data_IF_990377028679
#
_entry.id   IF_990377028679
#
_cell.length_a   1.000
_cell.length_b   1.000
_cell.length_c   1.000
_cell.angle_alpha   90.00
_cell.angle_beta   90.00
_cell.angle_gamma   90.00
#
_symmetry.space_group_name_H-M   'P 1'
#
loop_
_entity.id
_entity.type
_entity.pdbx_description
1 polymer ?
#
# COMPACT_ATOMS: atom_id res chain seq x y z
N UNK A 1 -20.33 13.90 12.14
CA UNK A 1 -19.37 14.58 12.47
C UNK A 1 -18.63 13.75 14.27
N UNK A 2 -17.46 14.51 14.30
CA UNK A 2 -17.31 13.66 15.68
C UNK A 2 -17.98 14.44 16.98
N UNK A 3 -18.10 13.33 17.74
CA UNK A 3 -19.06 13.94 18.91
C UNK A 3 -20.53 13.25 18.70
N UNK A 4 -20.86 13.51 17.19
CA UNK A 4 -22.37 13.20 17.23
C UNK A 4 -22.75 11.78 17.74
N UNK A 5 -24.55 11.69 18.46
CA UNK A 5 -24.75 10.73 18.22
C UNK A 5 -24.79 9.71 17.33
N UNK A 6 -24.26 8.12 16.95
CA UNK A 6 -24.49 7.14 15.98
C UNK A 6 -25.87 7.14 15.99
N UNK A 7 -26.54 7.16 14.30
CA UNK A 7 -27.18 6.99 14.21
C UNK A 7 -27.67 6.05 12.78
N UNK A 8 -28.00 4.93 12.53
CA UNK A 8 -28.54 4.42 11.17
C UNK A 8 -28.93 5.26 10.12
N UNK A 9 -30.07 5.76 10.32
CA UNK A 9 -30.73 6.31 9.41
C UNK A 9 -29.79 7.87 8.94
N UNK A 10 -28.89 8.37 9.74
CA UNK A 10 -27.94 9.36 9.22
C UNK A 10 -26.29 8.54 7.98
N UNK A 11 -26.50 7.65 8.96
CA UNK A 11 -25.75 6.42 8.18
C UNK A 11 -25.78 5.98 6.66
N UNK A 12 -27.06 5.93 6.56
CA UNK A 12 -28.00 5.32 5.39
C UNK A 12 -27.75 6.86 4.16
N UNK A 13 -27.95 7.97 4.98
CA UNK A 13 -28.44 9.28 4.02
C UNK A 13 -26.71 9.20 3.63
N UNK A 14 -25.57 9.30 4.53
CA UNK A 14 -24.48 9.66 4.23
C UNK A 14 -24.00 8.75 3.12
N UNK A 15 -24.67 6.88 3.02
CA UNK A 15 -24.52 6.36 2.06
C UNK A 15 -25.03 7.02 0.90
N UNK A 16 -26.38 7.18 1.05
CA UNK A 16 -26.88 7.49 -0.40
C UNK A 16 -26.22 8.63 -1.14
N UNK A 17 -26.41 9.84 -0.51
CA UNK A 17 -25.24 10.91 -0.57
C UNK A 17 -24.04 10.94 -1.23
N UNK A 18 -23.42 9.76 -0.66
CA UNK A 18 -22.25 9.11 -1.37
C UNK A 18 -22.19 8.31 -2.91
N UNK A 19 -23.04 7.62 -3.06
CA UNK A 19 -23.35 6.86 -3.86
C UNK A 19 -23.99 7.56 -4.92
N UNK A 20 -25.25 8.92 -4.82
CA UNK A 20 -25.38 9.65 -5.87
C UNK A 20 -24.36 11.04 -6.18
N UNK A 21 -23.46 10.71 -6.16
CA UNK A 21 -22.33 11.77 -6.27
C UNK A 21 -21.75 11.37 -7.70
N UNK A 22 -22.14 9.81 -8.42
CA UNK A 22 -21.85 9.24 -9.13
C UNK A 22 -20.02 9.20 -9.86
N UNK A 23 -19.37 9.58 -8.36
CA UNK A 23 -17.86 9.12 -8.09
C UNK A 23 -17.21 8.07 -7.83
N UNK A 24 -17.72 6.92 -7.41
CA UNK A 24 -17.29 5.54 -6.78
C UNK A 24 -18.63 4.43 -7.74
N UNK A 25 -17.30 3.42 -7.77
CA UNK A 25 -17.77 2.34 -8.43
C UNK A 25 -18.64 1.59 -7.10
N UNK A 26 -17.85 1.72 -6.15
CA UNK A 26 -18.82 1.41 -4.86
C UNK A 26 -18.18 2.01 -3.51
N UNK A 27 -18.98 2.07 -2.87
CA UNK A 27 -19.18 2.66 -1.13
C UNK A 27 -19.56 1.43 -0.01
N UNK A 28 -18.64 1.12 0.79
CA UNK A 28 -18.69 0.27 1.76
C UNK A 28 -18.83 1.24 3.01
N UNK A 29 -19.70 1.59 3.86
CA UNK A 29 -19.44 1.82 5.39
C UNK A 29 -19.84 1.38 6.18
N UNK A 30 -18.85 1.19 7.44
CA UNK A 30 -19.07 0.04 8.52
C UNK A 30 -18.67 0.71 9.62
N UNK A 31 -19.60 0.75 10.19
CA UNK A 31 -19.88 1.34 11.70
C UNK A 31 -19.10 -0.03 12.37
N UNK A 32 -17.80 0.51 13.30
CA UNK A 32 -16.92 -0.35 13.78
C UNK A 32 -17.07 -0.16 15.46
N UNK A 33 -16.90 -0.56 16.75
CA UNK A 33 -16.61 -0.34 17.67
C UNK A 33 -15.32 0.42 18.29
N UNK A 34 -15.52 1.59 18.82
CA UNK A 34 -14.09 2.57 19.39
C UNK A 34 -13.99 2.72 20.23
N UNK A 35 -13.11 2.95 21.53
CA UNK A 35 -12.87 3.63 22.17
C UNK A 35 -14.49 4.52 22.87
N UNK A 36 -15.13 3.05 23.48
CA UNK A 36 -16.64 3.34 24.20
C UNK A 36 -17.42 4.34 22.89
N UNK A 37 -16.79 4.34 21.78
CA UNK A 37 -17.95 4.81 20.67
C UNK A 37 -17.67 4.06 19.64
N UNK A 38 -18.79 4.63 18.52
CA UNK A 38 -18.73 3.91 17.12
C UNK A 38 -17.64 5.04 15.69
N UNK A 39 -16.79 4.19 15.36
CA UNK A 39 -16.08 5.01 14.22
C UNK A 39 -16.62 4.29 13.08
N UNK A 40 -16.82 5.20 12.17
CA UNK A 40 -17.02 4.97 10.47
C UNK A 40 -16.51 4.63 9.95
N UNK A 41 -15.77 3.36 9.37
CA UNK A 41 -14.89 3.23 8.82
C UNK A 41 -15.34 3.49 6.94
N UNK A 42 -14.94 4.34 5.77
CA UNK A 42 -15.87 4.22 4.74
C UNK A 42 -14.62 4.10 3.68
N UNK A 43 -15.16 2.90 3.40
CA UNK A 43 -14.26 2.29 2.31
C UNK A 43 -14.98 2.42 0.26
N UNK A 44 -14.21 2.91 -0.40
CA UNK A 44 -15.11 3.45 -1.87
C UNK A 44 -14.01 3.27 -2.67
N UNK A 45 -14.34 2.72 -4.03
CA UNK A 45 -13.75 2.48 -5.18
C UNK A 45 -13.82 3.39 -6.08
N UNK A 46 -13.35 4.08 -6.29
CA UNK A 46 -13.01 5.40 -7.51
C UNK A 46 -13.64 4.66 -8.85
N UNK A 47 -14.13 5.61 -10.12
CA UNK A 47 -14.87 5.13 -11.36
C UNK A 47 -13.12 5.28 -11.62
N UNK A 48 -12.75 4.66 -12.96
CA UNK A 48 -11.78 5.51 -13.72
C UNK A 48 -11.56 6.79 -14.17
N UNK A 49 -12.77 7.07 -14.63
CA UNK A 49 -13.27 8.76 -14.87
C UNK A 49 -13.57 9.48 -14.13
N UNK A 50 -13.31 9.17 -12.98
CA UNK A 50 -13.70 10.13 -12.17
C UNK A 50 -13.09 11.48 -11.97
N UNK A 51 -11.64 11.81 -12.63
CA UNK A 51 -11.08 12.88 -12.66
C UNK A 51 -11.73 14.00 -13.84
N UNK A 52 -12.34 12.94 -14.96
CA UNK A 52 -13.17 13.46 -16.17
C UNK A 52 -14.35 14.11 -15.60
N UNK A 53 -15.43 13.43 -14.74
CA UNK A 53 -16.44 13.89 -14.00
C UNK A 53 -16.25 15.40 -12.96
N UNK A 54 -15.27 14.99 -12.40
CA UNK A 54 -15.29 16.16 -11.87
C UNK A 54 -14.92 17.25 -12.14
N UNK A 55 -13.72 17.56 -13.33
CA UNK A 55 -13.81 18.70 -14.30
C UNK A 55 -15.21 19.05 -14.86
N UNK A 56 -15.48 17.94 -14.99
CA UNK A 56 -17.23 18.58 -16.02
C UNK A 56 -17.89 19.07 -15.15
N UNK A 57 -17.66 18.63 -13.71
CA UNK A 57 -18.72 19.36 -12.88
C UNK A 57 -17.69 20.91 -12.26
N UNK A 58 -16.90 21.40 -13.04
CA UNK A 58 -16.43 22.23 -13.09
C UNK A 58 -15.56 22.28 -11.29
N UNK A 59 -15.29 21.16 -10.81
CA UNK A 59 -14.52 21.06 -9.28
C UNK A 59 -13.01 20.80 -9.62
N UNK A 60 -12.58 21.93 -9.40
CA UNK A 60 -10.82 21.88 -9.96
C UNK A 60 -10.67 20.85 -8.82
N UNK A 61 -9.08 19.89 -9.48
CA UNK A 61 -8.69 18.79 -8.83
C UNK A 61 -7.45 19.40 -8.32
N UNK A 62 -6.84 20.24 -7.68
CA UNK A 62 -5.90 21.15 -7.35
C UNK A 62 -6.59 21.58 -5.66
N UNK A 63 -8.05 21.47 -5.65
CA UNK A 63 -8.47 22.03 -4.45
C UNK A 63 -9.26 20.87 -3.61
N UNK A 64 -9.17 19.72 -4.24
CA UNK A 64 -9.37 18.38 -4.06
C UNK A 64 -7.85 17.75 -3.00
N UNK A 65 -6.88 18.19 -3.71
CA UNK A 65 -5.46 17.80 -3.28
C UNK A 65 -5.03 18.16 -2.27
N UNK A 66 -5.06 19.34 -2.39
CA UNK A 66 -4.90 20.62 -1.23
C UNK A 66 -5.10 20.18 0.28
N UNK A 67 -4.69 19.24 0.45
CA UNK A 67 -4.18 18.33 1.86
C UNK A 67 -3.05 18.98 2.30
N UNK A 68 -2.47 19.80 1.88
CA UNK A 68 -0.97 20.43 2.35
C UNK A 68 -1.51 21.95 3.53
N UNK A 69 -1.19 21.43 4.92
CA UNK A 69 -1.01 22.25 5.69
C UNK A 69 0.04 23.13 5.61
N UNK A 70 -0.14 24.62 4.82
CA UNK A 70 1.21 25.66 4.95
C UNK A 70 1.23 25.89 6.32
N UNK A 71 0.46 25.78 7.01
CA UNK A 71 1.20 26.16 8.74
C UNK A 71 1.91 24.96 9.66
N UNK A 72 1.66 24.00 8.81
CA UNK A 72 3.03 22.90 9.36
C UNK A 72 3.98 22.50 8.51
N UNK A 73 5.58 22.77 9.17
CA UNK A 73 6.52 22.47 8.04
C UNK A 73 7.11 20.54 8.98
N UNK A 74 7.71 20.11 7.54
CA UNK A 74 8.36 19.25 8.07
C UNK A 74 9.59 19.80 8.70
N UNK A 75 9.78 19.17 9.83
CA UNK A 75 11.56 19.82 10.44
C UNK A 75 12.51 18.65 10.05
N UNK A 76 12.07 17.77 10.19
CA UNK A 76 13.15 16.21 9.55
C UNK A 76 11.92 15.06 9.45
N UNK A 77 12.60 13.96 8.52
CA UNK A 77 12.22 12.87 8.36
C UNK A 77 13.00 11.78 8.85
N UNK A 78 12.52 10.64 9.65
CA UNK A 78 13.34 9.96 10.04
C UNK A 78 12.79 8.21 10.19
N UNK A 79 13.99 7.22 9.71
CA UNK A 79 13.63 6.26 9.50
C UNK A 79 13.86 5.05 11.12
N UNK A 80 12.73 4.51 11.27
CA UNK A 80 13.71 2.99 12.68
C UNK A 80 13.21 2.07 12.18
N UNK A 81 14.05 0.69 12.43
CA UNK A 81 13.46 -0.65 11.97
C UNK A 81 14.43 -0.49 10.49
N UNK A 82 14.75 -0.21 9.86
CA UNK A 82 15.44 -0.35 8.99
C UNK A 82 16.88 -0.75 9.40
N UNK A 83 17.79 -1.98 8.84
CA UNK A 83 18.95 -2.09 9.10
C UNK A 83 19.82 -2.19 8.18
N UNK A 84 19.10 -3.29 6.74
CA UNK A 84 20.14 -3.24 5.52
C UNK A 84 19.98 -2.34 4.31
N UNK A 85 18.44 -1.77 4.30
CA UNK A 85 18.11 -0.58 3.82
C UNK A 85 18.42 0.80 4.44
N UNK A 86 19.56 1.73 3.77
CA UNK A 86 20.25 2.80 4.10
C UNK A 86 18.99 3.70 4.29
N UNK A 87 18.85 5.05 5.13
CA UNK A 87 18.24 6.09 5.00
C UNK A 87 18.23 6.81 4.10
N UNK A 88 19.38 7.44 3.50
CA UNK A 88 19.54 8.23 2.32
C UNK A 88 18.78 7.49 1.33
N UNK A 89 18.64 5.87 0.98
CA UNK A 89 18.24 5.58 0.54
C UNK A 89 15.96 5.10 0.35
N UNK A 90 15.85 4.94 1.72
CA UNK A 90 14.40 5.11 2.44
C UNK A 90 13.55 6.92 2.11
N UNK A 91 14.83 8.18 1.93
CA UNK A 91 14.57 9.38 1.83
C UNK A 91 14.45 9.44 -0.05
N UNK A 92 15.33 9.12 -0.65
CA UNK A 92 15.36 8.63 -2.22
C UNK A 92 13.82 8.55 -2.87
N UNK A 93 13.45 6.94 -2.20
CA UNK A 93 12.35 6.43 -2.06
C UNK A 93 10.93 7.15 -1.88
N UNK A 94 10.88 7.60 -1.30
CA UNK A 94 9.78 8.48 0.10
C UNK A 94 9.70 9.99 -0.95
N UNK A 95 11.02 10.51 -1.47
CA UNK A 95 10.98 11.88 -2.08
C UNK A 95 10.41 12.58 -0.87
N UNK A 96 10.42 12.80 0.34
CA UNK A 96 10.06 13.54 1.60
C UNK A 96 11.41 14.47 1.60
N UNK A 97 11.18 15.49 1.98
CA UNK A 97 12.16 16.18 2.57
C UNK A 97 12.02 17.46 3.60
N UNK A 98 12.94 17.98 4.35
CA UNK A 98 12.74 18.68 5.41
C UNK A 98 13.07 20.44 4.42
N UNK A 99 11.91 21.22 5.19
CA UNK A 99 11.47 22.16 5.05
C UNK A 99 10.74 22.22 4.02
N UNK A 100 10.09 21.26 3.53
CA UNK A 100 8.74 21.29 3.02
C UNK A 100 7.29 20.99 3.88
N UNK A 101 6.11 21.81 3.34
CA UNK A 101 5.16 21.56 4.23
C UNK A 101 4.37 20.45 4.14
N UNK A 102 3.73 19.94 5.45
CA UNK A 102 3.38 18.65 5.44
C UNK A 102 1.96 18.14 4.27
N UNK A 103 2.16 17.55 3.76
CA UNK A 103 0.76 17.00 2.81
C UNK A 103 0.74 15.06 3.36
N UNK A 104 -0.74 14.93 3.97
CA UNK A 104 -1.20 13.95 4.10
C UNK A 104 -0.87 12.78 3.11
N UNK A 105 -1.34 13.38 1.54
CA UNK A 105 -1.38 12.58 0.14
C UNK A 105 -0.12 11.98 0.45
N UNK A 106 0.83 12.87 0.48
CA UNK A 106 2.45 12.61 0.31
C UNK A 106 2.70 11.59 1.09
N UNK A 107 2.40 11.50 2.18
CA UNK A 107 3.00 10.82 3.44
C UNK A 107 2.39 9.07 2.87
N UNK A 108 1.17 9.22 2.59
CA UNK A 108 0.71 7.96 1.69
C UNK A 108 1.15 7.03 1.05
N UNK A 109 1.72 7.99 -0.35
CA UNK A 109 2.36 8.17 -1.88
C UNK A 109 3.78 7.95 -1.16
N UNK A 110 4.28 8.43 0.01
CA UNK A 110 5.70 7.49 0.68
C UNK A 110 5.65 6.14 0.96
N UNK A 111 4.26 6.00 1.72
CA UNK A 111 4.43 4.84 2.36
C UNK A 111 3.89 3.72 1.32
N UNK A 112 3.34 4.02 0.10
CA UNK A 112 2.79 3.12 -0.95
C UNK A 112 4.19 2.86 -1.31
N UNK A 113 5.27 3.42 -1.74
CA UNK A 113 6.64 3.16 -3.06
C UNK A 113 6.84 3.27 -1.73
N UNK A 114 7.42 2.63 -0.47
CA UNK A 114 8.16 2.17 0.21
C UNK A 114 7.57 0.56 0.49
N UNK A 115 6.66 0.49 0.25
CA UNK A 115 6.05 -1.16 0.28
C UNK A 115 6.04 -1.63 -1.11
N UNK A 116 5.81 -0.69 -2.55
CA UNK A 116 5.57 -1.52 -3.76
C UNK A 116 7.68 -1.90 -3.77
N UNK A 117 8.08 -1.60 -3.33
CA UNK A 117 9.95 -1.70 -3.21
C UNK A 117 9.65 -4.02 -3.59
N UNK A 118 8.95 -3.71 -2.39
CA UNK A 118 8.49 -5.74 -1.69
C UNK A 118 9.93 -5.84 -0.90
N UNK A 119 10.65 -4.22 -0.66
CA UNK A 119 11.89 -4.75 0.70
C UNK A 119 11.23 -4.69 2.15
N UNK A 120 10.08 -4.09 2.54
CA UNK A 120 9.54 -4.07 3.27
C UNK A 120 7.58 -4.96 3.71
N UNK A 121 7.96 -5.67 5.16
CA UNK A 121 6.50 -6.10 4.90
C UNK A 121 5.39 -5.54 5.62
N UNK A 122 5.85 -4.24 6.63
CA UNK A 122 5.19 -3.40 7.01
C UNK A 122 6.02 -1.82 7.30
N UNK A 123 5.21 -0.78 6.63
CA UNK A 123 5.20 1.03 6.86
C UNK A 123 4.25 1.39 7.68
N UNK A 124 4.54 2.28 8.85
CA UNK A 124 3.93 2.88 9.87
C UNK A 124 4.92 4.35 9.52
N UNK A 125 3.69 4.88 8.59
CA UNK A 125 4.02 6.64 9.20
C UNK A 125 3.72 6.97 10.90
N UNK A 126 4.28 7.93 11.26
CA UNK A 126 3.70 8.58 12.49
C UNK A 126 4.26 10.14 12.71
N UNK A 127 3.50 10.74 13.00
CA UNK A 127 3.87 12.42 12.89
C UNK A 127 3.22 12.78 14.14
N UNK A 128 4.63 13.93 14.67
CA UNK A 128 4.61 14.81 16.06
C UNK A 128 4.83 15.91 14.90
N UNK A 129 4.20 16.55 16.09
CA UNK A 129 3.95 18.32 15.68
C UNK A 129 4.25 18.77 17.20
N UNK A 130 5.39 20.03 17.14
CA UNK A 130 5.62 20.59 18.31
C UNK A 130 5.89 22.06 17.65
N UNK A 131 5.21 23.17 18.09
CA UNK A 131 5.50 24.58 17.90
C UNK A 131 5.49 24.73 15.72
N UNK A 132 4.40 24.35 15.48
CA UNK A 132 4.69 24.43 13.77
C UNK A 132 5.63 23.64 13.51
N UNK A 133 6.45 23.13 13.77
CA UNK A 133 7.25 21.79 12.98
C UNK A 133 6.90 20.37 13.63
N UNK A 134 6.84 19.67 12.23
CA UNK A 134 6.67 17.97 12.54
C UNK A 134 8.00 17.32 11.80
N UNK A 135 8.10 16.38 13.06
CA UNK A 135 9.00 15.57 13.38
C UNK A 135 8.43 14.58 11.99
N UNK A 136 8.31 13.97 11.20
CA UNK A 136 7.81 12.79 10.20
C UNK A 136 8.85 11.57 10.56
N UNK A 137 8.02 10.18 11.21
CA UNK A 137 8.49 8.97 11.54
C UNK A 137 8.28 7.95 10.69
N UNK A 138 8.75 7.01 10.22
CA UNK A 138 8.44 5.97 9.29
C UNK A 138 9.32 4.84 9.84
N UNK A 139 8.21 4.08 10.68
CA UNK A 139 8.47 2.59 11.28
C UNK A 139 8.05 1.98 10.38
N UNK A 140 9.42 0.77 10.24
CA UNK A 140 9.57 0.19 9.05
C UNK A 140 9.85 -1.40 9.33
N UNK A 141 9.19 -2.69 8.47
CA UNK A 141 10.01 -3.88 9.28
C UNK A 141 10.32 -4.24 7.56
N UNK A 142 11.48 -4.61 7.53
CA UNK A 142 12.53 -5.55 6.33
C UNK A 142 11.99 -6.83 6.62
N UNK A 143 11.62 -7.14 5.24
CA UNK A 143 11.72 -8.63 4.77
C UNK A 143 12.80 -9.18 4.61
N UNK A 144 12.52 -10.85 5.04
CA UNK A 144 13.70 -10.99 5.49
C UNK A 144 14.71 -11.62 4.26
N UNK A 145 15.76 -12.31 4.36
CA UNK A 145 16.68 -12.54 3.04
C UNK A 145 16.38 -14.42 2.79
N UNK A 146 16.40 -14.46 1.38
CA UNK A 146 16.14 -15.72 1.20
C UNK A 146 17.33 -16.63 1.30
N UNK A 147 17.69 -17.64 2.02
CA UNK A 147 18.27 -18.56 2.49
C UNK A 147 18.95 -19.41 0.98
N UNK A 148 18.00 -20.21 1.14
CA UNK A 148 17.59 -20.87 -0.02
C UNK A 148 16.74 -21.29 -0.40
N UNK A 149 16.40 -22.06 -1.31
CA UNK A 149 15.34 -22.29 -2.56
C UNK A 149 15.47 -24.35 -3.01
N UNK A 150 14.19 -24.97 -2.13
CA UNK A 150 14.36 -25.97 -2.41
C UNK A 150 13.32 -26.48 -2.97
N UNK A 151 13.83 -27.45 -4.49
CA UNK A 151 11.88 -27.84 -5.04
C UNK A 151 12.33 -29.22 -5.24
N UNK A 152 11.05 -29.69 -4.71
CA UNK A 152 10.90 -31.24 -4.56
C UNK A 152 9.82 -31.81 -5.38
N UNK A 153 9.52 -33.01 -5.71
CA UNK A 153 8.52 -34.14 -6.07
C UNK A 153 8.56 -33.23 -7.75
N UNK A 154 9.40 -32.51 -8.04
CA UNK A 154 10.09 -32.57 -9.99
C UNK A 154 10.31 -33.88 -10.61
N UNK A 155 9.68 -34.50 -10.85
CA UNK A 155 9.90 -36.09 -11.59
C UNK A 155 10.45 -36.06 -13.18
N UNK A 156 9.45 -35.00 -13.70
CA UNK A 156 9.74 -34.31 -15.15
C UNK A 156 10.62 -33.67 -15.68
N UNK A 157 10.47 -32.50 -14.83
CA UNK A 157 11.32 -30.66 -15.38
C UNK A 157 12.39 -30.85 -14.55
N UNK A 158 14.07 -31.11 -14.83
CA UNK A 158 14.64 -30.76 -13.83
C UNK A 158 14.94 -29.61 -12.78
N UNK A 159 15.32 -29.91 -11.96
CA UNK A 159 15.46 -28.70 -10.86
C UNK A 159 16.38 -27.71 -11.39
N UNK A 160 17.46 -27.58 -12.18
CA UNK A 160 17.93 -26.26 -12.81
C UNK A 160 17.39 -25.98 -13.46
N UNK A 161 16.41 -26.43 -14.50
CA UNK A 161 15.62 -25.88 -15.45
C UNK A 161 14.47 -24.66 -14.51
N UNK A 162 14.02 -25.51 -13.66
CA UNK A 162 13.07 -24.81 -12.82
C UNK A 162 14.12 -23.43 -12.16
N UNK A 163 14.93 -23.75 -11.22
CA UNK A 163 15.91 -22.63 -10.78
C UNK A 163 16.16 -21.42 -11.55
N UNK A 164 16.53 -21.92 -12.87
CA UNK A 164 16.75 -20.92 -14.30
C UNK A 164 15.53 -19.79 -14.16
N UNK A 165 14.00 -20.47 -14.22
CA UNK A 165 13.05 -19.95 -14.31
C UNK A 165 12.62 -18.96 -13.37
N UNK A 166 13.04 -18.92 -12.05
CA UNK A 166 12.74 -18.29 -10.83
C UNK A 166 13.28 -17.07 -10.84
N UNK A 167 12.61 -16.41 -10.50
CA UNK A 167 13.03 -15.32 -9.89
C UNK A 167 13.51 -15.02 -8.30
N UNK A 168 12.89 -15.55 -7.71
CA UNK A 168 12.85 -16.02 -6.39
C UNK A 168 14.58 -16.74 -6.24
N UNK A 169 15.44 -15.80 -5.81
CA UNK A 169 16.92 -16.90 -5.28
C UNK A 169 17.65 -16.39 -3.99
N UNK A 170 18.42 -17.58 -3.63
CA UNK A 170 19.18 -16.93 -2.49
C UNK A 170 19.76 -16.04 -2.41
N UNK A 171 19.59 -15.00 -1.21
CA UNK A 171 20.35 -14.13 -1.30
C UNK A 171 19.27 -12.66 -1.33
N UNK A 172 18.35 -13.07 -1.96
CA UNK A 172 16.85 -12.33 -2.41
C UNK A 172 16.09 -11.61 -1.12
N UNK A 173 15.76 -10.88 -1.49
CA UNK A 173 14.88 -10.24 -0.63
C UNK A 173 13.70 -11.13 -1.16
N UNK A 174 12.50 -11.83 0.07
CA UNK A 174 11.54 -12.49 -0.09
C UNK A 174 10.26 -11.41 -0.31
N UNK A 175 9.70 -11.14 -1.26
CA UNK A 175 8.63 -11.24 -2.03
C UNK A 175 7.57 -11.52 -2.89
N UNK A 176 6.12 -12.07 -1.77
CA UNK A 176 5.06 -12.70 -2.26
C UNK A 176 5.03 -12.21 -3.58
N UNK A 177 4.74 -11.20 -4.39
CA UNK A 177 4.60 -11.11 -5.70
C UNK A 177 5.38 -11.90 -6.66
N UNK A 178 6.82 -12.09 -6.07
CA UNK A 178 8.04 -12.66 -7.14
C UNK A 178 7.66 -14.08 -6.60
N UNK A 179 7.33 -14.62 -5.36
CA UNK A 179 6.93 -16.01 -5.23
C UNK A 179 5.68 -16.25 -6.14
N UNK A 180 4.64 -16.03 -6.56
CA UNK A 180 3.09 -15.85 -6.90
C UNK A 180 3.81 -16.02 -8.49
N UNK A 181 4.71 -15.11 -9.01
CA UNK A 181 4.76 -15.10 -10.21
C UNK A 181 5.63 -16.29 -10.31
N UNK A 182 6.60 -16.82 -9.59
CA UNK A 182 7.37 -17.97 -9.99
C UNK A 182 6.45 -19.23 -9.65
N UNK A 183 5.55 -19.59 -8.92
CA UNK A 183 4.41 -20.20 -9.20
C UNK A 183 3.99 -20.38 -10.67
N UNK A 184 3.52 -19.16 -11.14
CA UNK A 184 2.74 -19.35 -12.37
C UNK A 184 3.89 -19.74 -13.39
N UNK A 185 4.84 -19.00 -13.22
CA UNK A 185 6.34 -19.45 -14.27
C UNK A 185 6.39 -21.33 -14.25
N UNK A 186 7.00 -21.52 -13.25
CA UNK A 186 6.70 -23.26 -12.48
C UNK A 186 4.95 -23.93 -13.62
N UNK A 187 4.01 -23.42 -13.33
CA UNK A 187 2.76 -24.36 -13.54
C UNK A 187 3.10 -23.77 -15.23
N UNK A 188 3.35 -23.06 -16.15
CA UNK A 188 3.22 -22.67 -16.98
C UNK A 188 4.97 -23.55 -17.78
N UNK A 189 5.34 -23.81 -17.29
CA UNK A 189 6.94 -24.67 -17.67
C UNK A 189 6.24 -26.44 -17.85
N UNK A 190 5.15 -26.68 -16.15
CA UNK A 190 4.50 -27.93 -16.50
C UNK A 190 3.64 -27.92 -17.89
N UNK A 191 2.73 -27.00 -18.23
CA UNK A 191 1.89 -26.90 -19.25
C UNK A 191 2.55 -27.08 -20.64
N UNK A 192 3.48 -26.50 -20.94
CA UNK A 192 4.43 -26.66 -21.93
C UNK A 192 4.71 -28.08 -22.12
N UNK A 193 4.30 -29.13 -21.34
CA UNK A 193 4.95 -30.40 -21.56
C UNK A 193 3.66 -31.37 -21.73
N UNK A 194 2.20 -30.61 -21.62
CA UNK A 194 1.59 -31.30 -21.61
C UNK A 194 0.56 -32.02 -20.42
N UNK A 195 1.38 -31.54 -19.23
CA UNK A 195 0.57 -30.90 -17.52
C UNK A 195 -0.28 -30.47 -17.44
N UNK A 196 -1.83 -30.87 -17.16
CA UNK A 196 -2.88 -30.14 -17.03
C UNK A 196 -2.97 -29.91 -15.76
N UNK A 197 -3.29 -30.94 -15.07
CA UNK A 197 -3.10 -30.53 -13.83
C UNK A 197 -1.54 -30.51 -12.45
N UNK A 198 -1.38 -29.45 -12.39
CA UNK A 198 0.01 -29.48 -11.28
C UNK A 198 0.22 -28.77 -10.32
N UNK A 199 0.13 -29.07 -8.99
CA UNK A 199 -0.36 -29.05 -7.71
C UNK A 199 0.78 -28.28 -7.21
N UNK A 200 1.05 -26.78 -7.17
CA UNK A 200 1.98 -26.20 -6.72
C UNK A 200 2.48 -25.55 -5.30
N UNK A 201 2.69 -26.04 -3.98
CA UNK A 201 3.16 -25.37 -2.76
C UNK A 201 3.94 -24.97 -2.32
N UNK A 202 3.96 -23.77 -1.72
CA UNK A 202 5.17 -22.89 -1.03
C UNK A 202 5.08 -23.10 0.10
#
# INVERSE_FOLDING_TARGET
KEGAKFSTEDLLADFNALKETGYFEDVILQPVSYDGGVRIVVDVIEKENVVDLLKEKGIALNTLREDTDKSVVISSVKFTGNSRVTTSELLDITQLKAGEYFSRSRVEDAQRRLLATGKFSEVKPDAQVANGKMVLSFVVVENPIIKSVVITGNHTIPTSTIMSALTTKPGSVQNYNNLREDRDKILGLYQAQGYTLVNITD
#
